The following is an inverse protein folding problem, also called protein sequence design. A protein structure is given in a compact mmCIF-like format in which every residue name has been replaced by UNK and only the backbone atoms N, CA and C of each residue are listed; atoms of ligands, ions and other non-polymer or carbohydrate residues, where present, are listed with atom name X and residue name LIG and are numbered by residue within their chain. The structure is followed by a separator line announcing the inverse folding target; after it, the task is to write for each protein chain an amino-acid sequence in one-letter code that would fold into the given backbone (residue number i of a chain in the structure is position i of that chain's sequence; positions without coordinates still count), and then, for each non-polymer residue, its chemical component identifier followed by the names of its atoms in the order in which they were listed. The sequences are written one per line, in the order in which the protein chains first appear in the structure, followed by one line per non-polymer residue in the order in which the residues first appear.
data_IF_863595049485
#
_entry.id   IF_863595049485
#
_cell.length_a   1.000
_cell.length_b   1.000
_cell.length_c   1.000
_cell.angle_alpha   90.00
_cell.angle_beta   90.00
_cell.angle_gamma   90.00
#
_symmetry.space_group_name_H-M   'P 1'
#
loop_
_entity.id
_entity.type
_entity.pdbx_description
1 polymer ?
#
# COMPACT_ATOMS: atom_id res chain seq x y z
N UNK A 1 5.21 -10.39 -8.95
CA UNK A 1 5.81 -10.42 -7.09
C UNK A 1 4.86 -9.45 -6.67
N UNK A 2 4.79 -8.65 -5.55
CA UNK A 2 3.89 -7.58 -5.02
C UNK A 2 4.83 -7.65 -3.57
N UNK A 3 4.77 -6.41 -3.87
CA UNK A 3 5.39 -5.69 -1.90
C UNK A 3 4.35 -4.73 -1.86
N UNK A 4 4.41 -5.23 -0.40
CA UNK A 4 3.93 -5.08 0.87
C UNK A 4 4.17 -4.22 1.88
N UNK A 5 3.75 -3.24 2.50
CA UNK A 5 4.13 -2.29 3.90
C UNK A 5 3.38 -4.15 5.10
N UNK A 6 2.48 -3.99 5.23
CA UNK A 6 1.89 -5.08 5.66
C UNK A 6 1.00 -6.68 5.07
N UNK A 7 1.69 -7.28 6.18
CA UNK A 7 0.91 -8.66 5.60
C UNK A 7 -0.16 -9.11 6.45
N UNK A 8 -1.21 -9.76 6.05
CA UNK A 8 -2.44 -10.23 7.29
C UNK A 8 -3.07 -11.57 7.19
N UNK A 9 -3.62 -12.09 8.04
CA UNK A 9 -4.32 -13.36 7.76
C UNK A 9 -5.37 -13.50 6.85
N UNK A 10 -5.34 -14.56 5.92
CA UNK A 10 -6.75 -14.80 5.00
C UNK A 10 -7.82 -14.34 6.01
N UNK A 11 -8.71 -13.91 5.06
CA UNK A 11 -10.05 -13.14 6.11
C UNK A 11 -10.20 -12.05 6.46
N UNK A 12 -8.97 -11.71 6.83
CA UNK A 12 -8.59 -10.10 7.54
C UNK A 12 -8.74 -8.60 6.75
N UNK A 13 -8.86 -9.14 5.10
CA UNK A 13 -9.59 -8.11 4.35
C UNK A 13 -10.75 -8.57 3.80
N UNK A 14 -11.77 -7.37 3.74
CA UNK A 14 -13.13 -7.69 3.41
C UNK A 14 -12.93 -7.67 1.75
N UNK A 15 -13.31 -9.02 1.43
CA UNK A 15 -13.68 -9.22 -0.44
C UNK A 15 -13.98 -7.98 -1.21
N UNK A 16 -14.76 -7.19 -0.60
CA UNK A 16 -15.26 -5.99 -1.45
C UNK A 16 -14.38 -4.45 -1.49
N UNK A 17 -13.06 -5.16 -0.42
CA UNK A 17 -12.17 -4.01 -0.65
C UNK A 17 -11.00 -4.40 -0.82
N UNK A 18 -10.82 -5.68 -1.63
CA UNK A 18 -9.83 -5.97 -2.53
C UNK A 18 -9.87 -5.56 -3.83
N UNK A 19 -8.83 -4.49 -4.22
CA UNK A 19 -8.26 -3.74 -5.42
C UNK A 19 -7.71 -4.61 -6.75
N UNK A 20 -6.81 -5.64 -5.87
CA UNK A 20 -5.93 -6.60 -6.42
C UNK A 20 -6.52 -8.00 -6.34
N UNK A 21 -7.18 -9.23 -6.81
CA UNK A 21 -6.97 -10.12 -6.84
C UNK A 21 -6.13 -11.17 -6.50
N UNK A 22 -6.05 -11.94 -5.66
CA UNK A 22 -4.64 -12.92 -5.52
C UNK A 22 -4.11 -13.75 -6.46
N UNK A 23 -4.91 -14.43 -7.23
CA UNK A 23 -4.62 -14.76 -8.82
C UNK A 23 -3.75 -14.22 -9.85
N UNK A 24 -3.76 -12.90 -9.49
CA UNK A 24 -2.60 -11.78 -10.18
C UNK A 24 -1.13 -11.74 -9.63
N UNK A 25 -1.40 -12.59 -8.43
CA UNK A 25 0.44 -12.14 -7.48
C UNK A 25 0.77 -13.08 -7.08
N UNK A 26 1.59 -13.83 -7.96
CA UNK A 26 2.68 -14.73 -7.88
C UNK A 26 3.17 -15.21 -6.77
N UNK A 27 3.31 -14.37 -5.84
CA UNK A 27 4.73 -13.85 -4.91
C UNK A 27 4.24 -12.40 -4.30
N UNK A 28 4.75 -12.58 -2.99
CA UNK A 28 4.11 -11.22 -1.88
C UNK A 28 5.53 -11.44 -1.44
N UNK A 29 5.67 -10.18 -1.31
CA UNK A 29 7.10 -9.68 -0.03
C UNK A 29 6.90 -8.99 0.66
N UNK A 30 6.97 -8.51 1.78
CA UNK A 30 6.85 -7.83 2.93
C UNK A 30 8.80 -6.79 3.31
N UNK A 31 7.87 -5.69 2.58
CA UNK A 31 9.54 -4.81 2.52
C UNK A 31 9.39 -4.22 3.77
N UNK A 32 10.83 -3.11 4.29
CA UNK A 32 10.99 -2.53 5.11
C UNK A 32 12.07 -1.18 4.92
N UNK A 33 11.31 -0.44 5.70
CA UNK A 33 12.23 1.14 5.50
C UNK A 33 12.03 1.78 4.43
N UNK A 34 10.13 1.71 3.81
CA UNK A 34 10.02 2.71 3.40
C UNK A 34 9.54 4.18 3.01
N UNK A 35 10.86 4.65 2.38
CA UNK A 35 11.36 5.83 2.76
C UNK A 35 9.85 6.96 2.31
N UNK A 36 9.40 6.87 1.26
CA UNK A 36 8.04 7.29 0.95
C UNK A 36 8.29 9.15 0.22
N UNK A 37 9.20 9.38 -0.37
CA UNK A 37 9.50 9.81 -0.61
C UNK A 37 8.67 11.06 -1.28
N UNK A 38 8.47 12.22 -1.24
CA UNK A 38 7.68 13.21 -1.85
C UNK A 38 8.34 14.03 -2.97
N UNK A 39 8.48 13.73 -4.15
CA UNK A 39 9.23 14.57 -5.11
C UNK A 39 9.13 16.05 -5.38
N UNK A 40 7.76 16.21 -5.35
CA UNK A 40 7.43 17.84 -5.22
C UNK A 40 6.38 18.12 -4.11
N UNK A 41 6.61 18.17 -2.52
CA UNK A 41 5.07 18.59 -1.60
C UNK A 41 5.16 20.30 -2.09
N UNK A 42 3.85 20.30 -2.70
CA UNK A 42 3.03 21.08 -2.64
C UNK A 42 1.64 22.17 -1.12
N UNK A 43 2.02 22.51 -0.78
CA UNK A 43 1.10 22.44 0.37
C UNK A 43 0.57 24.19 0.20
N UNK A 44 -1.34 24.09 0.71
CA UNK A 44 -1.67 25.62 0.36
C UNK A 44 -1.30 26.07 1.96
N UNK A 45 -1.16 27.51 1.63
CA UNK A 45 -1.19 28.46 2.90
C UNK A 45 -2.29 28.87 3.28
N UNK A 46 -2.66 28.72 4.32
CA UNK A 46 -3.87 28.68 4.98
C UNK A 46 -3.78 30.32 5.57
N UNK A 47 -4.71 31.30 5.12
CA UNK A 47 -4.27 32.90 5.25
C UNK A 47 -5.61 32.92 6.27
N UNK A 48 -5.14 33.22 7.52
CA UNK A 48 -5.96 33.58 8.40
C UNK A 48 -6.19 35.42 8.50
#
# INVERSE_FOLDING_TARGET
IAEVEHLVEPGEIDPDHIHVPGIYVHRIFQGSGYEKRIEKKTVKIERG
#
